data_IF_859390378456
#
_entry.id   IF_859390378456
#
_cell.length_a   1.000
_cell.length_b   1.000
_cell.length_c   1.000
_cell.angle_alpha   90.00
_cell.angle_beta   90.00
_cell.angle_gamma   90.00
#
_symmetry.space_group_name_H-M   'P 1'
#
loop_
_entity.id
_entity.type
_entity.pdbx_description
1 polymer ?
#
# COMPACT_ATOMS: atom_id res chain seq x y z
N UNK A 1 11.18 78.60 -15.42
CA UNK A 1 11.26 77.48 -14.24
C UNK A 1 10.22 76.11 -14.76
N UNK A 2 10.51 75.32 -15.55
CA UNK A 2 9.67 74.47 -15.64
C UNK A 2 10.38 73.32 -15.97
N UNK A 3 10.66 72.31 -15.09
CA UNK A 3 11.45 71.06 -15.32
C UNK A 3 10.53 70.12 -16.01
N UNK A 4 11.18 69.24 -17.42
CA UNK A 4 10.40 68.15 -17.81
C UNK A 4 10.97 67.34 -17.26
N UNK A 5 10.54 66.31 -16.80
CA UNK A 5 11.07 64.98 -15.97
C UNK A 5 10.31 63.81 -17.07
N UNK A 6 11.24 63.03 -17.48
CA UNK A 6 11.21 61.87 -18.49
C UNK A 6 10.89 60.70 -17.78
N UNK A 7 10.05 60.11 -18.02
CA UNK A 7 9.89 58.75 -17.31
C UNK A 7 10.00 57.66 -18.33
N UNK A 8 11.50 57.32 -18.07
CA UNK A 8 11.88 55.83 -18.71
C UNK A 8 11.00 54.73 -17.57
N UNK A 9 10.59 54.01 -18.74
CA UNK A 9 9.76 52.89 -18.06
C UNK A 9 10.79 51.31 -18.66
N UNK A 10 11.33 50.80 -17.71
CA UNK A 10 11.92 49.61 -17.10
C UNK A 10 11.47 48.21 -17.50
N UNK A 11 11.10 47.51 -19.22
CA UNK A 11 11.04 46.56 -19.20
C UNK A 11 11.53 45.56 -19.37
N UNK A 12 11.73 44.89 -17.67
CA UNK A 12 12.09 43.66 -17.12
C UNK A 12 11.80 42.77 -17.87
N UNK A 13 12.51 42.14 -18.94
CA UNK A 13 11.94 40.95 -19.84
C UNK A 13 12.32 39.64 -18.80
N UNK A 14 11.07 39.26 -18.17
CA UNK A 14 11.55 37.46 -17.24
C UNK A 14 12.02 36.85 -18.01
N UNK A 15 12.82 36.03 -18.52
CA UNK A 15 13.10 34.91 -19.91
C UNK A 15 12.78 33.92 -18.73
N UNK A 16 11.94 33.06 -18.76
CA UNK A 16 11.06 32.07 -18.07
C UNK A 16 11.91 31.08 -19.01
N UNK A 17 12.82 30.60 -19.01
CA UNK A 17 13.64 29.02 -19.40
C UNK A 17 12.82 28.00 -18.94
N UNK A 18 11.75 27.60 -19.66
CA UNK A 18 11.36 25.92 -19.80
C UNK A 18 12.82 25.34 -19.75
N UNK A 19 13.29 24.27 -18.53
CA UNK A 19 13.89 23.12 -18.87
C UNK A 19 13.56 22.46 -19.64
N UNK A 20 14.72 21.97 -20.79
CA UNK A 20 13.93 21.12 -22.07
C UNK A 20 13.35 20.00 -21.27
N UNK A 21 12.13 18.89 -21.16
CA UNK A 21 12.05 18.17 -20.60
C UNK A 21 12.88 16.83 -21.75
N UNK A 22 14.15 16.27 -21.18
CA UNK A 22 14.84 15.30 -21.85
C UNK A 22 14.06 14.28 -21.46
N UNK A 23 13.34 13.71 -22.48
CA UNK A 23 12.30 12.33 -22.30
C UNK A 23 13.43 11.38 -22.51
N UNK A 24 14.41 10.89 -21.86
CA UNK A 24 15.23 10.02 -21.77
C UNK A 24 14.73 8.71 -21.70
N UNK A 25 14.15 8.29 -21.70
CA UNK A 25 12.98 6.76 -21.80
C UNK A 25 11.90 6.86 -22.69
N UNK A 26 12.16 6.01 -24.03
CA UNK A 26 10.91 6.48 -25.28
C UNK A 26 10.16 5.16 -24.99
N UNK A 27 9.12 6.04 -23.63
CA UNK A 27 7.81 5.69 -23.51
C UNK A 27 6.66 4.61 -24.23
N UNK A 28 6.46 5.15 -25.68
CA UNK A 28 5.89 4.30 -26.28
C UNK A 28 6.43 2.88 -26.86
N UNK A 29 7.80 2.76 -27.05
CA UNK A 29 8.43 1.19 -27.35
C UNK A 29 8.20 0.42 -26.12
N UNK A 30 7.60 0.81 -24.71
CA UNK A 30 8.11 0.29 -23.66
C UNK A 30 6.51 -0.90 -23.70
N UNK A 31 5.62 0.41 -23.74
CA UNK A 31 3.99 0.09 -23.67
C UNK A 31 2.99 -0.32 -24.55
N UNK A 32 3.26 0.65 -25.51
CA UNK A 32 2.54 0.34 -27.03
C UNK A 32 2.31 -0.89 -27.51
N UNK A 33 2.96 -2.21 -27.04
CA UNK A 33 1.93 -3.14 -27.01
C UNK A 33 1.18 -3.91 -26.04
N UNK A 34 1.32 -2.69 -24.75
CA UNK A 34 -0.18 -3.76 -24.24
C UNK A 34 -1.55 -3.30 -24.66
N UNK A 35 -2.89 -3.63 -24.17
CA UNK A 35 -3.88 -3.10 -23.99
C UNK A 35 -4.13 -1.96 -23.17
N UNK A 36 -4.69 -1.02 -24.10
CA UNK A 36 -4.73 1.00 -23.79
C UNK A 36 -3.44 1.21 -23.03
N UNK A 37 -2.56 1.58 -23.78
CA UNK A 37 -1.30 1.68 -23.43
C UNK A 37 -0.96 3.29 -22.29
N UNK A 38 -2.52 3.82 -23.19
CA UNK A 38 -2.47 5.03 -22.42
C UNK A 38 -2.43 5.11 -20.69
N UNK A 39 -3.08 3.93 -20.12
CA UNK A 39 -3.31 3.93 -18.53
C UNK A 39 -2.01 3.91 -18.55
N UNK A 40 -1.18 2.88 -18.93
CA UNK A 40 0.05 2.97 -18.80
C UNK A 40 0.97 4.29 -18.68
N UNK A 41 1.61 5.21 -19.41
CA UNK A 41 1.61 6.28 -19.77
C UNK A 41 1.36 7.33 -18.57
N UNK A 42 -0.18 7.42 -18.27
CA UNK A 42 -0.54 7.93 -16.78
C UNK A 42 -0.30 7.72 -15.91
N UNK A 43 0.14 6.27 -15.42
CA UNK A 43 -0.12 5.37 -13.93
C UNK A 43 1.27 5.27 -13.86
N UNK A 44 2.52 4.45 -14.49
CA UNK A 44 3.25 4.10 -14.49
C UNK A 44 4.57 4.68 -14.51
N UNK A 45 5.62 4.76 -13.07
CA UNK A 45 6.91 5.26 -13.63
C UNK A 45 7.51 4.43 -14.77
N UNK A 46 8.55 5.25 -15.14
CA UNK A 46 8.78 4.08 -16.58
C UNK A 46 10.33 4.59 -16.43
N UNK A 47 11.09 2.92 -16.35
CA UNK A 47 12.49 2.84 -15.98
C UNK A 47 12.86 2.15 -17.44
N UNK A 48 14.71 2.35 -17.14
CA UNK A 48 15.40 1.76 -18.33
C UNK A 48 16.45 0.89 -17.57
N UNK A 49 16.81 -0.45 -18.22
CA UNK A 49 17.96 -0.70 -16.95
C UNK A 49 19.07 -1.62 -18.46
N UNK A 50 20.22 -1.86 -17.85
CA UNK A 50 20.87 -2.63 -18.98
C UNK A 50 20.44 -3.78 -19.31
N UNK A 51 19.65 -4.80 -18.05
CA UNK A 51 19.47 -6.15 -18.29
C UNK A 51 17.83 -5.55 -18.61
N UNK A 52 17.63 -6.64 -20.22
CA UNK A 52 16.62 -6.17 -20.60
C UNK A 52 15.11 -7.41 -20.09
N UNK A 53 16.01 -8.38 -19.51
CA UNK A 53 14.87 -9.38 -19.06
C UNK A 53 14.40 -8.58 -17.70
N UNK A 54 14.99 -7.60 -16.63
CA UNK A 54 14.37 -7.01 -15.30
C UNK A 54 13.33 -5.63 -16.06
N UNK A 55 13.89 -5.41 -17.37
CA UNK A 55 13.30 -4.47 -18.08
C UNK A 55 11.45 -4.80 -17.97
N UNK A 56 11.71 -6.03 -18.69
CA UNK A 56 10.87 -6.54 -19.48
C UNK A 56 9.65 -7.49 -18.41
N UNK A 57 10.49 -7.77 -17.09
CA UNK A 57 9.74 -7.92 -15.98
C UNK A 57 8.79 -7.06 -15.13
N UNK A 58 9.68 -5.32 -15.42
CA UNK A 58 9.10 -4.51 -14.55
C UNK A 58 7.52 -4.27 -15.28
N UNK A 59 8.14 -4.12 -16.90
CA UNK A 59 6.72 -3.26 -17.75
C UNK A 59 5.88 -5.06 -17.17
N UNK A 60 5.85 -5.74 -17.58
CA UNK A 60 4.97 -6.90 -17.59
C UNK A 60 4.40 -7.01 -16.21
N UNK A 61 5.07 -6.67 -15.10
CA UNK A 61 4.34 -6.73 -13.60
C UNK A 61 3.45 -5.65 -13.77
N UNK A 62 3.49 -4.00 -14.26
CA UNK A 62 2.62 -2.61 -14.35
C UNK A 62 1.15 -3.92 -14.74
N UNK A 63 1.37 -4.47 -16.30
CA UNK A 63 0.47 -5.28 -16.66
C UNK A 63 -0.54 -6.14 -15.82
N UNK A 64 0.26 -7.15 -15.46
CA UNK A 64 -0.13 -7.57 -14.28
C UNK A 64 -1.09 -6.99 -12.93
N UNK A 65 -0.25 -6.07 -12.66
CA UNK A 65 -1.30 -5.16 -11.83
C UNK A 65 -2.83 -4.68 -12.12
N UNK A 66 -2.03 -4.14 -13.25
CA UNK A 66 -3.28 -3.12 -13.66
C UNK A 66 -4.55 -4.59 -13.85
N UNK A 67 -4.91 -5.66 -14.35
CA UNK A 67 -5.73 -6.70 -14.25
C UNK A 67 -6.36 -6.87 -13.51
N UNK A 68 -5.36 -6.41 -12.29
CA UNK A 68 -6.15 -6.83 -11.01
C UNK A 68 -7.06 -5.68 -10.17
N UNK A 69 -7.23 -4.64 -10.93
CA UNK A 69 -7.31 -3.05 -10.52
C UNK A 69 -8.70 -3.14 -10.81
N UNK A 70 -9.75 -3.85 -10.26
CA UNK A 70 -11.31 -3.62 -10.32
C UNK A 70 -11.68 -2.56 -9.46
N UNK A 71 -12.89 -2.13 -9.91
CA UNK A 71 -13.66 -1.00 -9.55
C UNK A 71 -15.22 -1.36 -9.42
N UNK A 72 -15.34 -0.89 -8.02
CA UNK A 72 -16.80 -1.58 -7.58
C UNK A 72 -17.59 -1.09 -8.06
N UNK A 73 -18.31 -0.28 -6.90
CA UNK A 73 -19.47 0.70 -6.57
C UNK A 73 -18.85 2.34 -6.32
N UNK A 74 -19.74 3.17 -6.57
CA UNK A 74 -19.77 4.45 -6.12
C UNK A 74 -19.49 4.67 -4.68
N UNK A 75 -18.15 5.46 -3.89
CA UNK A 75 -18.26 5.13 -2.53
C UNK A 75 -16.74 4.51 -2.04
N UNK A 76 -16.97 3.14 -2.48
CA UNK A 76 -15.80 2.08 -2.63
C UNK A 76 -14.83 2.53 -3.41
N UNK A 77 -14.90 2.45 -4.60
CA UNK A 77 -13.90 2.60 -5.69
C UNK A 77 -12.87 1.74 -6.22
N UNK A 78 -11.96 1.60 -6.24
CA UNK A 78 -11.24 0.43 -6.74
C UNK A 78 -10.46 -0.18 -5.57
N UNK A 79 -10.51 -1.68 -6.13
CA UNK A 79 -9.76 -2.66 -4.81
C UNK A 79 -8.88 -3.51 -5.73
N UNK A 80 -8.06 -4.21 -5.50
CA UNK A 80 -6.94 -5.10 -5.80
C UNK A 80 -7.27 -6.39 -5.63
N UNK A 81 -7.60 -7.34 -6.79
CA UNK A 81 -7.86 -8.55 -6.47
C UNK A 81 -6.70 -9.67 -6.41
N UNK A 82 -6.69 -10.49 -5.81
CA UNK A 82 -5.81 -11.61 -5.85
C UNK A 82 -5.85 -13.26 -6.92
N UNK A 83 -6.68 -13.09 -7.24
CA UNK A 83 -7.14 -14.51 -8.56
C UNK A 83 -8.07 -13.55 -9.65
N UNK A 84 -7.91 -13.47 -11.05
CA UNK A 84 -8.48 -13.17 -11.47
C UNK A 84 -10.03 -13.84 -11.85
N UNK A 85 -10.42 -14.78 -11.99
CA UNK A 85 -11.60 -15.37 -11.64
C UNK A 85 -11.90 -15.55 -10.20
N UNK A 86 -13.19 -15.66 -9.52
CA UNK A 86 -13.58 -15.43 -8.67
C UNK A 86 -13.23 -16.68 -8.14
N UNK A 87 -13.08 -17.30 -6.52
CA UNK A 87 -12.99 -18.33 -6.13
C UNK A 87 -13.33 -18.63 -4.86
N UNK A 88 -14.02 -19.87 -4.36
CA UNK A 88 -15.08 -19.98 -3.14
C UNK A 88 -14.74 -19.17 -1.81
N UNK A 89 -13.71 -18.81 -1.75
CA UNK A 89 -13.61 -18.32 -0.34
C UNK A 89 -13.05 -16.96 -0.51
N UNK A 90 -13.18 -16.52 -1.54
CA UNK A 90 -12.67 -14.73 -1.72
C UNK A 90 -13.81 -14.53 -1.27
N UNK A 91 -14.06 -12.98 -0.69
CA UNK A 91 -15.15 -12.05 0.09
C UNK A 91 -15.75 -10.99 -0.43
N UNK A 92 -16.24 -10.05 -0.24
CA UNK A 92 -16.58 -8.63 -0.66
C UNK A 92 -15.53 -8.25 -1.72
N UNK A 93 -16.44 -8.26 -2.83
CA UNK A 93 -15.87 -8.00 -4.19
C UNK A 93 -14.39 -8.84 -4.85
N UNK A 94 -14.75 -10.24 -4.76
CA UNK A 94 -13.96 -11.19 -4.78
C UNK A 94 -11.89 -10.91 -4.35
N UNK A 95 -12.35 -10.14 -3.16
CA UNK A 95 -11.03 -9.62 -2.54
C UNK A 95 -10.35 -10.70 -1.06
N UNK A 96 -9.16 -10.97 -1.32
CA UNK A 96 -8.57 -11.38 -0.21
C UNK A 96 -7.65 -10.65 0.60
N UNK A 97 -7.13 -11.02 1.89
CA UNK A 97 -6.42 -10.06 2.28
C UNK A 97 -5.40 -10.15 2.79
N UNK A 98 -4.85 -11.74 2.38
CA UNK A 98 -3.26 -12.10 2.11
C UNK A 98 -2.34 -11.44 1.50
N UNK A 99 -2.68 -10.89 0.53
CA UNK A 99 -1.55 -10.12 0.00
C UNK A 99 -2.13 -8.48 -0.03
N UNK A 100 -3.04 -7.77 1.00
CA UNK A 100 -3.30 -6.84 0.97
C UNK A 100 -2.39 -5.93 0.48
N UNK A 101 -1.24 -6.08 1.98
CA UNK A 101 -0.35 -4.89 2.00
C UNK A 101 0.65 -4.82 0.74
N UNK A 102 0.95 -6.41 0.14
CA UNK A 102 1.55 -6.54 -1.10
C UNK A 102 1.15 -5.31 -2.15
N UNK A 103 -0.39 -5.52 -2.24
CA UNK A 103 -1.39 -4.71 -3.48
C UNK A 103 -0.70 -3.19 -2.83
N UNK A 104 -1.32 -2.78 -1.92
CA UNK A 104 -1.06 -1.35 -1.24
C UNK A 104 -0.03 -0.86 -1.63
N UNK A 105 1.59 -1.81 -1.75
CA UNK A 105 2.89 -1.43 -1.88
C UNK A 105 3.06 -1.15 -3.31
N UNK A 106 2.72 -2.03 -3.94
CA UNK A 106 2.66 -1.66 -5.69
C UNK A 106 1.92 -0.64 -6.19
N UNK A 107 0.55 -0.29 -5.55
CA UNK A 107 -0.35 0.53 -6.01
C UNK A 107 0.17 2.01 -5.74
N UNK A 108 1.10 2.11 -5.13
CA UNK A 108 1.61 3.30 -3.93
C UNK A 108 2.31 4.12 -5.04
N UNK A 109 3.09 3.21 -6.02
CA UNK A 109 3.46 3.89 -7.25
C UNK A 109 2.99 4.30 -8.32
N UNK A 110 1.38 4.38 -8.74
CA UNK A 110 0.66 4.35 -9.23
C UNK A 110 0.44 6.27 -9.23
N UNK A 111 0.47 7.07 -10.40
CA UNK A 111 0.51 8.57 -10.14
C UNK A 111 -0.82 8.61 -9.94
N UNK A 112 -1.82 8.06 -10.54
CA UNK A 112 -3.09 8.31 -10.24
C UNK A 112 -3.29 7.48 -8.40
N UNK A 113 -3.62 8.49 -7.58
CA UNK A 113 -3.50 7.60 -5.82
C UNK A 113 -4.58 7.02 -5.67
N UNK A 114 -5.94 7.17 -6.23
CA UNK A 114 -7.22 6.35 -6.25
C UNK A 114 -7.02 5.19 -6.16
N UNK A 115 -6.34 4.72 -6.79
CA UNK A 115 -6.32 3.16 -6.81
C UNK A 115 -5.19 2.63 -5.03
N UNK A 116 -4.60 3.21 -4.95
CA UNK A 116 -3.47 2.93 -3.54
C UNK A 116 -5.22 3.40 -2.58
N UNK A 117 -5.50 4.62 -2.46
CA UNK A 117 -6.46 5.12 -1.53
C UNK A 117 -7.59 4.59 -1.16
N UNK A 118 -8.29 4.15 -2.43
CA UNK A 118 -9.91 3.67 -2.35
C UNK A 118 -9.32 2.00 -1.71
N UNK A 119 -8.38 1.45 -1.97
CA UNK A 119 -8.05 0.12 -1.35
C UNK A 119 -7.95 -0.11 -0.23
N UNK A 120 -7.07 0.97 0.41
CA UNK A 120 -7.12 1.61 1.95
C UNK A 120 -8.16 1.86 2.87
N UNK A 121 -9.17 2.66 1.68
CA UNK A 121 -10.83 3.08 2.61
C UNK A 121 -11.24 1.53 2.77
N UNK A 122 -11.41 0.74 1.60
CA UNK A 122 -11.49 -0.55 1.62
C UNK A 122 -11.77 -1.67 2.56
N UNK A 123 -10.75 -1.69 3.48
CA UNK A 123 -9.37 -2.43 4.96
C UNK A 123 -10.16 -1.66 5.85
N UNK A 124 -9.68 -0.30 6.02
CA UNK A 124 -10.32 0.73 7.28
C UNK A 124 -11.40 0.85 7.26
N UNK A 125 -12.52 0.83 7.09
CA UNK A 125 -13.59 1.50 6.61
C UNK A 125 -14.32 0.58 6.60
N UNK A 126 -14.38 -0.93 6.31
CA UNK A 126 -15.64 -2.00 6.60
C UNK A 126 -15.98 -2.24 5.13
N UNK A 127 -14.76 -1.93 4.25
CA UNK A 127 -14.78 -2.70 2.87
C UNK A 127 -14.92 -3.81 3.14
N UNK A 128 -13.94 -4.51 3.54
CA UNK A 128 -13.74 -6.26 3.39
C UNK A 128 -13.22 -6.62 4.78
N UNK A 129 -13.45 -8.18 4.53
CA UNK A 129 -12.68 -8.93 5.84
C UNK A 129 -11.31 -8.41 6.29
N UNK A 130 -10.51 -7.95 6.77
CA UNK A 130 -9.33 -7.74 6.82
C UNK A 130 -8.52 -9.05 8.16
N UNK A 131 -8.88 -9.98 8.15
CA UNK A 131 -8.32 -10.78 9.24
C UNK A 131 -8.52 -12.37 8.94
N UNK A 132 -9.11 -12.79 8.09
CA UNK A 132 -8.69 -13.98 7.17
C UNK A 132 -7.78 -14.51 7.18
N UNK A 133 -6.89 -13.85 6.87
CA UNK A 133 -5.19 -14.09 6.58
C UNK A 133 -4.72 -13.08 7.31
N UNK A 134 -3.12 -13.65 8.10
CA UNK A 134 -2.18 -12.71 8.27
C UNK A 134 -2.71 -11.04 7.60
N UNK A 135 -2.00 -9.61 8.18
CA UNK A 135 -1.70 -8.83 7.12
C UNK A 135 -0.50 -7.72 7.66
N UNK A 136 -0.62 -6.83 6.84
CA UNK A 136 0.31 -5.87 7.07
C UNK A 136 -0.17 -4.33 6.86
N UNK A 137 -1.37 -4.09 6.62
CA UNK A 137 -2.07 -2.83 5.92
C UNK A 137 -1.64 -1.58 6.29
N UNK A 138 -1.40 -1.32 8.11
CA UNK A 138 -1.04 -0.05 8.25
C UNK A 138 0.05 0.09 7.74
N UNK A 139 0.95 -0.45 8.25
CA UNK A 139 2.29 -0.37 7.53
C UNK A 139 2.37 -0.03 6.20
N UNK A 140 1.61 -0.55 5.25
CA UNK A 140 1.49 0.01 3.65
C UNK A 140 0.64 0.85 3.60
N UNK A 141 -0.41 1.32 4.18
CA UNK A 141 -1.16 2.96 3.74
C UNK A 141 0.23 3.90 4.55
N UNK A 142 0.75 3.58 5.70
CA UNK A 142 2.01 4.28 5.85
C UNK A 142 3.09 4.46 4.89
N UNK A 143 3.39 3.87 4.44
CA UNK A 143 4.48 3.12 3.08
C UNK A 143 3.45 4.20 1.72
N UNK A 144 2.23 4.17 2.13
CA UNK A 144 1.32 4.65 0.64
C UNK A 144 2.15 6.36 0.93
N UNK A 145 1.60 6.64 2.12
CA UNK A 145 1.77 8.11 2.76
C UNK A 145 3.19 8.57 2.45
N UNK A 146 4.33 7.66 2.74
CA UNK A 146 5.61 8.50 2.65
C UNK A 146 5.90 8.69 1.35
N UNK A 147 4.80 8.24 0.46
CA UNK A 147 5.18 8.22 -1.40
C UNK A 147 4.64 9.79 -1.60
N UNK A 148 3.67 9.43 -1.14
CA UNK A 148 2.44 10.48 -1.91
C UNK A 148 2.10 11.98 -1.00
N UNK A 149 2.91 11.75 0.21
CA UNK A 149 2.81 13.17 1.10
C UNK A 149 1.31 13.13 1.52
N UNK A 150 0.37 12.19 1.08
CA UNK A 150 -1.39 12.97 1.80
C UNK A 150 -1.20 12.81 3.45
N UNK A 151 -1.19 13.86 3.92
CA UNK A 151 -1.32 13.90 5.61
C UNK A 151 -2.64 13.71 5.65
N UNK A 152 -3.53 14.08 4.99
CA UNK A 152 -5.05 14.26 5.56
C UNK A 152 -5.75 12.99 5.30
N UNK A 153 -5.34 12.57 4.26
CA UNK A 153 -5.41 11.30 3.79
C UNK A 153 -5.18 9.61 4.91
N UNK A 154 -4.25 9.95 5.15
CA UNK A 154 -3.08 8.74 6.19
C UNK A 154 -4.28 9.34 7.81
N UNK A 155 -4.36 10.32 7.81
CA UNK A 155 -4.78 10.59 9.38
C UNK A 155 -6.03 10.11 9.29
N UNK A 156 -7.19 10.45 8.36
CA UNK A 156 -8.32 9.73 8.09
C UNK A 156 -8.37 8.60 8.42
N UNK A 157 -7.17 7.79 8.16
CA UNK A 157 -7.35 6.12 8.42
C UNK A 157 -7.44 5.80 9.74
N UNK A 158 -6.53 6.31 10.85
CA UNK A 158 -6.05 5.67 11.90
C UNK A 158 -7.12 5.34 13.07
N UNK A 159 -8.45 5.56 12.73
CA UNK A 159 -9.45 5.16 13.47
C UNK A 159 -9.50 3.42 12.99
N UNK A 160 -9.24 3.31 11.50
CA UNK A 160 -9.63 2.27 10.80
C UNK A 160 -8.63 0.86 11.29
N UNK A 161 -7.23 2.14 11.67
CA UNK A 161 -5.92 0.64 11.63
C UNK A 161 -5.74 0.56 12.96
N UNK A 162 -6.20 1.73 13.70
CA UNK A 162 -6.40 0.87 15.36
C UNK A 162 -7.21 -0.01 15.42
N UNK A 163 -8.92 -0.12 14.62
CA UNK A 163 -9.38 -1.57 14.92
C UNK A 163 -8.82 -2.50 14.28
N UNK A 164 -8.54 -2.59 13.47
CA UNK A 164 -8.14 -3.59 12.70
C UNK A 164 -6.97 -4.21 13.29
N UNK A 165 -5.86 -3.38 13.80
CA UNK A 165 -4.94 -3.75 14.83
C UNK A 165 -5.55 -4.66 16.11
N UNK A 166 -6.30 -3.86 16.74
CA UNK A 166 -6.87 -4.65 18.07
C UNK A 166 -7.69 -5.47 17.73
N UNK A 167 -8.32 -6.25 16.96
CA UNK A 167 -9.04 -7.24 16.25
C UNK A 167 -7.93 -8.44 16.45
N UNK A 168 -6.76 -8.29 16.16
CA UNK A 168 -5.84 -9.48 16.51
C UNK A 168 -5.48 -9.69 18.25
N UNK A 169 -5.98 -8.96 19.08
CA UNK A 169 -6.09 -9.11 20.49
C UNK A 169 -6.10 -10.79 21.20
N UNK A 170 -7.13 -11.06 20.46
CA UNK A 170 -7.42 -12.74 20.59
C UNK A 170 -6.30 -13.51 20.06
N UNK A 171 -5.20 -13.43 19.55
CA UNK A 171 -4.28 -14.11 18.87
C UNK A 171 -3.04 -13.44 19.85
N UNK A 172 -2.96 -12.73 20.88
CA UNK A 172 -2.03 -12.43 21.71
C UNK A 172 -1.37 -13.40 22.53
N UNK A 173 -0.64 -13.94 23.18
CA UNK A 173 -0.09 -14.26 24.12
C UNK A 173 0.70 -13.50 25.27
N UNK A 174 0.36 -12.58 26.11
CA UNK A 174 1.05 -11.99 27.08
C UNK A 174 2.19 -12.07 28.45
N UNK A 175 1.97 -13.41 28.36
CA UNK A 175 3.25 -14.16 28.99
C UNK A 175 4.49 -14.39 28.06
N UNK A 176 4.30 -14.70 26.82
CA UNK A 176 5.52 -14.56 25.79
C UNK A 176 5.82 -13.23 25.36
N UNK A 177 4.57 -12.93 25.22
CA UNK A 177 4.75 -11.47 23.97
C UNK A 177 5.02 -11.51 22.80
N UNK A 178 3.91 -12.78 22.38
CA UNK A 178 4.26 -13.48 20.68
C UNK A 178 2.50 -13.00 20.62
N UNK A 179 2.62 -12.74 19.36
CA UNK A 179 1.33 -13.76 18.64
C UNK A 179 1.48 -14.87 17.83
N UNK A 180 0.20 -15.89 18.03
CA UNK A 180 -0.21 -16.76 17.31
C UNK A 180 -0.93 -16.64 16.45
N UNK A 181 -0.53 -17.35 15.36
CA UNK A 181 -1.10 -17.86 14.31
C UNK A 181 -1.16 -19.13 13.62
N UNK A 182 -1.75 -19.70 13.07
CA UNK A 182 -1.83 -21.36 12.15
C UNK A 182 -1.33 -20.90 10.68
N UNK A 183 -0.76 -21.55 9.99
CA UNK A 183 -0.03 -21.91 8.48
C UNK A 183 -0.98 -21.40 8.05
N UNK A 184 -2.11 -22.07 7.63
CA UNK A 184 -3.35 -21.69 6.83
C UNK A 184 -3.13 -20.07 6.88
N UNK A 185 -4.03 -19.44 7.85
CA UNK A 185 -4.18 -18.36 8.50
C UNK A 185 -3.38 -17.57 8.01
N UNK A 186 -1.74 -17.70 7.76
CA UNK A 186 -0.54 -17.06 7.68
C UNK A 186 -0.68 -17.04 6.07
N UNK A 187 -1.21 -17.84 5.34
CA UNK A 187 -1.31 -17.98 3.91
C UNK A 187 -0.21 -18.79 3.66
N UNK A 188 0.44 -19.59 4.20
CA UNK A 188 1.21 -20.82 3.89
C UNK A 188 0.98 -21.82 4.44
N UNK A 189 0.39 -22.38 3.80
CA UNK A 189 -0.22 -23.60 3.81
C UNK A 189 0.86 -24.67 3.79
N UNK A 190 0.89 -26.17 4.32
CA UNK A 190 1.92 -27.33 3.82
C UNK A 190 3.51 -26.31 4.39
N UNK A 191 3.85 -25.84 5.17
CA UNK A 191 5.09 -25.02 5.45
C UNK A 191 5.66 -26.07 6.45
N UNK A 192 6.99 -26.36 6.39
CA UNK A 192 7.62 -26.93 7.71
C UNK A 192 6.63 -27.50 9.01
N UNK A 193 6.22 -26.47 9.88
CA UNK A 193 5.78 -26.45 11.04
C UNK A 193 4.58 -27.33 10.76
N UNK A 194 3.73 -26.86 9.91
CA UNK A 194 2.38 -27.48 9.39
C UNK A 194 2.83 -29.64 9.46
N UNK A 195 3.69 -30.26 9.16
CA UNK A 195 4.37 -31.51 9.01
C UNK A 195 3.97 -31.87 10.05
N UNK A 196 4.14 -31.04 11.07
CA UNK A 196 4.96 -31.65 12.57
C UNK A 196 2.98 -31.61 13.27
N UNK A 197 2.22 -31.33 12.63
CA UNK A 197 0.67 -31.11 13.27
C UNK A 197 -0.34 -32.50 12.53
N UNK A 198 -1.25 -32.49 13.00
CA UNK A 198 -1.95 -34.17 12.96
C UNK A 198 -3.25 -33.34 11.34
N UNK A 199 -2.69 -31.94 10.86
CA UNK A 199 -3.27 -31.50 9.71
C UNK A 199 -2.43 -30.75 8.95
N UNK A 200 -1.58 -31.05 8.20
CA UNK A 200 -0.61 -31.12 7.22
C UNK A 200 -1.05 -29.65 6.71
N UNK A 201 -2.16 -29.14 6.15
CA UNK A 201 -2.69 -28.52 5.49
C UNK A 201 -2.80 -27.11 6.28
N UNK A 202 -3.45 -27.42 7.01
CA UNK A 202 -4.21 -26.50 8.42
C UNK A 202 -2.82 -25.80 8.85
N UNK A 203 -2.14 -27.22 9.51
CA UNK A 203 -0.73 -26.97 10.62
C UNK A 203 -2.02 -26.55 12.04
N UNK A 204 -0.78 -26.65 12.99
CA UNK A 204 -1.02 -26.09 14.43
C UNK A 204 -0.82 -24.88 14.91
N UNK A 205 -1.22 -24.05 15.31
CA UNK A 205 -1.41 -22.50 15.92
C UNK A 205 0.59 -22.13 16.74
N UNK A 206 1.00 -21.70 15.74
CA UNK A 206 2.18 -21.18 16.44
C UNK A 206 2.12 -20.00 16.53
N UNK A 207 3.81 -19.40 17.57
CA UNK A 207 4.28 -18.43 17.61
C UNK A 207 5.19 -17.95 16.00
N UNK A 208 4.72 -17.55 15.21
CA UNK A 208 5.21 -17.52 13.78
C UNK A 208 6.20 -15.79 13.72
N UNK A 209 7.28 -15.81 13.15
CA UNK A 209 7.93 -14.90 12.75
C UNK A 209 7.52 -13.60 11.89
N UNK A 210 6.51 -14.39 10.82
CA UNK A 210 5.87 -13.25 9.77
C UNK A 210 5.36 -12.63 10.63
N UNK A 211 4.11 -13.27 11.48
CA UNK A 211 2.93 -12.23 11.84
C UNK A 211 3.40 -11.67 12.96
N UNK A 212 4.33 -11.92 14.00
CA UNK A 212 5.03 -11.23 14.57
C UNK A 212 5.43 -9.83 14.26
N UNK A 213 6.20 -9.71 13.43
CA UNK A 213 6.76 -8.84 12.50
C UNK A 213 5.65 -7.96 11.73
N UNK A 214 4.66 -8.40 10.86
CA UNK A 214 3.44 -7.85 10.72
C UNK A 214 3.21 -7.26 12.02
N UNK A 215 2.70 -7.44 12.64
CA UNK A 215 1.76 -7.23 14.05
C UNK A 215 2.95 -5.66 14.43
N UNK A 216 4.70 -5.93 14.79
CA UNK A 216 5.04 -5.12 14.92
C UNK A 216 5.10 -3.81 14.25
N UNK A 217 5.38 -4.26 13.00
CA UNK A 217 5.30 -3.32 11.87
C UNK A 217 3.46 -2.40 12.13
N UNK A 218 2.88 -2.96 11.79
CA UNK A 218 1.69 -2.01 12.05
C UNK A 218 1.25 -1.68 13.32
N UNK A 219 2.17 -1.74 14.14
CA UNK A 219 2.45 -0.89 15.41
C UNK A 219 2.93 0.03 15.15
N UNK A 220 4.67 0.02 14.78
CA UNK A 220 4.81 1.42 14.03
C UNK A 220 4.31 2.09 13.70
N UNK A 221 3.54 1.44 12.57
CA UNK A 221 3.35 2.35 11.37
C UNK A 221 1.64 3.23 12.09
N UNK A 222 0.96 2.83 12.91
CA UNK A 222 -0.27 3.56 13.96
C UNK A 222 0.46 4.14 14.70
N UNK A 223 1.39 4.23 15.36
CA UNK A 223 2.52 5.13 16.22
C UNK A 223 2.63 5.96 15.69
N UNK A 224 3.59 6.25 14.39
CA UNK A 224 3.76 7.31 14.23
C UNK A 224 2.44 8.58 13.19
N UNK A 225 1.53 7.27 13.14
CA UNK A 225 0.44 8.35 12.72
C UNK A 225 -0.61 8.60 13.55
N UNK A 226 -1.00 8.21 14.77
CA UNK A 226 -1.16 9.14 16.03
C UNK A 226 -0.13 10.54 16.10
N UNK A 227 1.24 9.66 16.50
CA UNK A 227 2.28 11.26 16.16
C UNK A 227 1.81 12.43 15.45
N UNK A 228 1.18 11.91 14.01
CA UNK A 228 0.52 12.92 13.11
C UNK A 228 -0.30 13.65 13.49
N UNK A 229 -1.27 13.03 13.90
CA UNK A 229 -2.45 13.76 14.66
C UNK A 229 -2.61 14.59 16.11
N UNK A 230 -1.57 14.23 16.79
CA UNK A 230 -1.02 14.77 17.94
C UNK A 230 -1.58 13.94 18.87
N UNK A 231 -2.27 12.60 18.82
CA UNK A 231 -2.62 11.70 20.23
C UNK A 231 -1.20 11.01 20.31
N UNK A 232 -0.60 11.88 20.84
CA UNK A 232 0.66 10.90 22.22
C UNK A 232 0.53 10.02 23.17
N UNK A 233 -0.81 9.69 23.54
CA UNK A 233 -1.56 8.43 24.43
C UNK A 233 -0.98 7.00 23.77
N UNK A 234 -1.91 7.69 22.25
CA UNK A 234 -2.14 6.50 21.06
C UNK A 234 -0.06 6.39 20.67
N UNK A 235 0.03 7.25 20.73
CA UNK A 235 2.08 7.10 19.96
C UNK A 235 2.51 6.56 20.87
N UNK A 236 2.31 6.58 22.11
CA UNK A 236 3.20 6.02 23.32
C UNK A 236 2.75 4.38 23.22
N UNK A 237 1.57 4.42 23.58
CA UNK A 237 0.58 2.94 23.56
C UNK A 237 1.42 2.02 22.17
N UNK A 238 1.18 2.42 21.36
CA UNK A 238 1.65 1.74 19.63
C UNK A 238 3.38 1.70 19.74
N UNK A 239 3.69 2.56 20.42
CA UNK A 239 5.50 2.26 20.47
C UNK A 239 5.62 1.06 21.71
N UNK A 240 4.96 0.99 22.51
CA UNK A 240 5.14 0.39 23.31
C UNK A 240 4.81 -1.49 23.00
N UNK A 241 3.77 -1.36 22.62
CA UNK A 241 3.18 -2.37 21.75
C UNK A 241 4.36 -3.43 20.94
N UNK A 242 4.57 -2.24 20.44
CA UNK A 242 6.08 -2.44 19.33
C UNK A 242 7.27 -2.97 19.82
N UNK A 243 7.47 -2.67 20.92
CA UNK A 243 8.84 -2.70 22.02
C UNK A 243 8.62 -4.03 22.56
N UNK A 244 7.31 -4.69 22.85
CA UNK A 244 7.14 -6.07 23.52
C UNK A 244 7.20 -7.01 22.71
N UNK A 245 7.20 -6.89 21.54
CA UNK A 245 7.33 -8.13 20.33
C UNK A 245 8.57 -8.69 20.18
#
# INVERSE_FOLDING_TARGET
MMSQIAFAILLAFVSVTFAQQTNFVDKESKIGHFFEPQWFRDNIPFVEVPIKEIEEVYYYRWSSHKRHLRYTIPGNGYVVTEFINNIGYSLKYDTINAAAGHHIRESRWLRDRRYAQDYINFWTRGGGDSHSYSEWIAEAAYNSFLVDGDEDFIKSQLEGLVRNYKRWDDHYNADWKLYWISPERDAQELSCSSFQSDDPFWGGEGYRPSFNSEMYENAIAISKIAALVGDFNMFLEFQQKAEDL
#
